data_IF_029248088681
#
_entry.id   IF_029248088681
#
_cell.length_a   1.000
_cell.length_b   1.000
_cell.length_c   1.000
_cell.angle_alpha   90.00
_cell.angle_beta   90.00
_cell.angle_gamma   90.00
#
_symmetry.space_group_name_H-M   'P 1'
#
loop_
_entity.id
_entity.type
_entity.pdbx_description
1 polymer ?
#
# COMPACT_ATOMS: atom_id res chain seq x y z
N UNK A 1 -11.01 21.42 2.48
CA UNK A 1 -9.66 20.91 1.66
C UNK A 1 -10.07 19.43 1.49
N UNK A 2 -9.42 19.00 0.36
CA UNK A 2 -9.25 17.61 0.03
C UNK A 2 -8.15 17.04 -0.55
N UNK A 3 -7.09 15.72 -0.19
CA UNK A 3 -6.52 15.73 -0.42
C UNK A 3 -6.37 14.79 -1.68
N UNK A 4 -5.16 15.01 -2.57
CA UNK A 4 -5.08 14.25 -4.01
C UNK A 4 -4.14 13.58 -4.13
N UNK A 5 -4.16 12.20 -4.27
CA UNK A 5 -2.98 11.44 -4.25
C UNK A 5 -2.71 10.77 -5.99
N UNK A 6 -1.70 10.55 -6.88
CA UNK A 6 -1.95 9.85 -7.69
C UNK A 6 -0.71 8.71 -7.71
N UNK A 7 -1.29 7.60 -7.47
CA UNK A 7 -0.28 6.32 -7.20
C UNK A 7 -0.09 5.85 -8.59
N UNK A 8 1.15 6.09 -8.86
CA UNK A 8 1.74 5.26 -10.25
C UNK A 8 2.69 4.26 -10.32
N UNK A 9 3.14 3.76 -11.73
CA UNK A 9 3.80 3.16 -11.84
C UNK A 9 5.01 3.42 -11.39
N UNK A 10 6.05 2.28 -10.94
CA UNK A 10 7.65 2.96 -10.28
C UNK A 10 8.23 3.78 -11.25
N UNK A 11 8.27 3.48 -12.09
CA UNK A 11 9.14 4.17 -13.61
C UNK A 11 8.63 5.63 -13.29
N UNK A 12 7.45 5.93 -12.89
CA UNK A 12 6.59 7.63 -13.44
C UNK A 12 6.66 8.07 -12.47
N UNK A 13 7.24 7.52 -11.03
CA UNK A 13 7.48 8.67 -9.80
C UNK A 13 7.98 9.47 -10.11
N UNK A 14 9.42 9.30 -10.45
CA UNK A 14 10.55 11.03 -10.37
C UNK A 14 9.47 11.92 -11.48
N UNK A 15 9.36 11.43 -12.72
CA UNK A 15 8.80 12.57 -14.05
C UNK A 15 7.06 13.02 -13.01
N UNK A 16 6.24 12.10 -12.52
CA UNK A 16 5.49 12.36 -11.73
C UNK A 16 5.65 13.47 -10.68
N UNK A 17 6.39 13.48 -9.50
CA UNK A 17 6.86 13.97 -8.56
C UNK A 17 7.53 15.50 -9.31
N UNK A 18 7.74 15.57 -10.23
CA UNK A 18 8.32 16.96 -11.12
C UNK A 18 7.41 17.32 -11.35
N UNK A 19 6.36 17.07 -12.08
CA UNK A 19 5.14 17.67 -12.50
C UNK A 19 4.41 18.03 -11.81
N UNK A 20 3.76 17.46 -10.72
CA UNK A 20 3.31 17.86 -9.32
C UNK A 20 3.67 19.15 -8.24
N UNK A 21 5.06 19.62 -8.80
CA UNK A 21 5.64 20.57 -7.92
C UNK A 21 4.96 22.01 -7.99
N UNK A 22 4.82 22.49 -6.60
CA UNK A 22 3.78 23.73 -6.65
C UNK A 22 2.51 23.45 -6.29
N UNK A 23 1.75 22.19 -6.94
CA UNK A 23 0.71 21.87 -7.05
C UNK A 23 0.19 20.98 -5.27
N UNK A 24 -1.03 21.00 -4.96
CA UNK A 24 -1.64 20.15 -3.72
C UNK A 24 -1.67 18.55 -3.95
N UNK A 25 -1.52 18.58 -5.35
CA UNK A 25 -1.11 16.67 -5.55
C UNK A 25 0.41 16.03 -4.86
N UNK A 26 -0.15 14.90 -3.83
CA UNK A 26 0.65 13.60 -3.60
C UNK A 26 0.92 12.79 -4.52
N UNK A 27 2.38 12.27 -5.04
CA UNK A 27 2.45 11.21 -5.35
C UNK A 27 2.61 9.77 -4.74
N UNK A 28 2.07 8.39 -5.56
CA UNK A 28 2.17 7.17 -4.44
C UNK A 28 2.40 6.43 -5.59
N UNK A 29 2.72 5.40 -4.89
CA UNK A 29 3.48 4.48 -5.46
C UNK A 29 2.27 3.24 -5.56
N UNK A 30 2.31 2.26 -6.07
CA UNK A 30 1.36 1.27 -6.16
C UNK A 30 1.72 -0.04 -5.96
N UNK A 31 3.12 0.23 -5.23
CA UNK A 31 3.20 -1.42 -4.46
C UNK A 31 5.00 -1.19 -3.96
N UNK A 32 5.02 -1.38 -2.52
CA UNK A 32 6.55 -1.87 -2.11
C UNK A 32 7.03 -3.01 -1.75
N UNK A 33 8.34 -3.37 -1.33
CA UNK A 33 8.75 -4.43 -0.58
C UNK A 33 8.40 -4.52 0.82
N UNK A 34 8.59 -5.12 1.23
CA UNK A 34 8.76 -5.16 3.22
C UNK A 34 10.13 -4.93 3.74
N UNK A 35 11.04 -5.72 2.93
CA UNK A 35 12.30 -5.88 3.15
C UNK A 35 13.55 -4.47 2.36
N UNK A 36 14.37 -3.62 3.38
CA UNK A 36 14.48 -2.51 2.85
C UNK A 36 15.53 -2.79 1.81
N UNK A 37 16.50 -3.62 1.79
CA UNK A 37 17.58 -4.21 0.74
C UNK A 37 17.59 -6.29 0.31
N UNK A 38 17.88 -6.50 -0.60
CA UNK A 38 18.31 -8.11 -0.61
C UNK A 38 17.82 -8.61 -1.74
N UNK A 39 17.91 -9.57 -1.59
CA UNK A 39 17.79 -10.44 -3.67
C UNK A 39 16.53 -11.01 -3.43
N UNK A 40 15.96 -9.90 -3.88
CA UNK A 40 14.62 -9.39 -4.54
C UNK A 40 14.11 -9.11 -5.33
N UNK A 41 14.83 -9.33 -6.60
CA UNK A 41 15.06 -8.45 -7.44
C UNK A 41 13.86 -8.31 -8.65
N UNK A 42 13.25 -7.19 -8.77
CA UNK A 42 12.28 -6.46 -9.35
C UNK A 42 11.58 -5.71 -8.26
N UNK A 43 11.41 -5.94 -7.13
CA UNK A 43 10.80 -5.25 -6.18
C UNK A 43 11.81 -3.68 -5.76
N UNK A 44 10.81 -3.14 -5.05
CA UNK A 44 10.79 -1.90 -4.95
C UNK A 44 10.75 -1.82 -3.30
N UNK A 45 12.25 -1.27 -2.85
CA UNK A 45 12.12 -0.83 -1.65
C UNK A 45 11.35 0.44 -0.76
N UNK A 46 11.39 0.51 -0.19
CA UNK A 46 10.68 1.27 0.90
C UNK A 46 11.50 3.18 0.96
N UNK A 47 13.12 2.29 1.25
CA UNK A 47 13.78 3.55 1.18
C UNK A 47 13.88 4.24 -0.19
N UNK A 48 14.00 3.26 -1.53
CA UNK A 48 13.86 3.96 -2.45
C UNK A 48 12.70 4.99 -3.47
N UNK A 49 11.62 4.59 -2.36
CA UNK A 49 10.58 5.26 -2.40
C UNK A 49 10.17 6.52 -1.45
N UNK A 50 11.12 6.85 0.00
CA UNK A 50 11.31 7.59 0.02
C UNK A 50 12.52 8.69 0.16
N UNK A 51 13.19 8.38 -1.03
CA UNK A 51 14.47 8.88 -1.65
C UNK A 51 13.75 9.30 -2.84
N UNK A 52 13.00 8.65 -3.30
CA UNK A 52 12.23 9.78 -4.43
C UNK A 52 10.63 10.10 -4.18
N UNK A 53 10.90 10.70 -2.47
CA UNK A 53 9.65 12.17 -2.06
C UNK A 53 8.86 11.23 -1.57
N UNK A 54 8.09 10.00 -1.88
CA UNK A 54 6.80 9.52 -1.95
C UNK A 54 6.35 9.20 -0.54
N UNK A 55 4.69 9.61 -0.20
CA UNK A 55 4.45 9.60 0.64
C UNK A 55 2.97 8.56 0.86
N UNK A 56 2.44 8.17 -0.19
CA UNK A 56 1.82 6.98 0.03
C UNK A 56 2.14 5.58 -0.91
N UNK A 57 1.41 4.70 -0.08
CA UNK A 57 2.03 3.69 -1.08
C UNK A 57 0.75 2.81 -0.76
N UNK A 58 0.15 1.81 -1.98
CA UNK A 58 -1.03 0.85 -2.25
C UNK A 58 -0.41 -0.33 -1.67
N UNK A 59 -1.21 -1.05 -0.92
CA UNK A 59 -0.74 -2.22 -0.59
C UNK A 59 -1.91 -3.24 -0.59
N UNK A 60 -2.04 -4.60 -0.71
CA UNK A 60 -2.73 -5.06 -1.09
C UNK A 60 -4.02 -5.48 -1.92
N UNK A 61 -3.71 -4.95 -3.35
CA UNK A 61 -4.79 -4.68 -4.37
C UNK A 61 -5.26 -5.40 -4.35
N UNK A 62 -6.49 -5.69 -5.47
CA UNK A 62 -6.89 -7.15 -5.74
C UNK A 62 -6.22 -7.99 -6.62
N UNK A 63 -5.28 -7.09 -7.77
CA UNK A 63 -4.91 -7.31 -8.49
C UNK A 63 -3.52 -8.14 -7.79
N UNK A 64 -2.88 -7.46 -7.35
CA UNK A 64 -1.72 -8.20 -6.21
C UNK A 64 -1.77 -9.54 -5.81
N UNK A 65 -3.03 -9.56 -4.90
CA UNK A 65 -3.39 -10.15 -4.22
C UNK A 65 -3.69 -12.30 -5.55
N UNK A 66 -4.18 -11.54 -5.78
CA UNK A 66 -4.79 -12.73 -7.44
C UNK A 66 -3.68 -13.23 -8.07
N UNK A 67 -2.62 -12.04 -8.78
CA UNK A 67 -2.35 -12.77 -9.83
C UNK A 67 -0.60 -12.66 -9.27
N UNK A 68 0.03 -12.22 -8.02
CA UNK A 68 0.78 -11.85 -7.59
C UNK A 68 1.35 -12.01 -6.38
N UNK A 69 0.69 -13.31 -6.05
CA UNK A 69 0.95 -13.77 -4.59
C UNK A 69 1.05 -13.01 -3.29
N UNK A 70 0.14 -12.02 -3.44
CA UNK A 70 0.34 -11.34 -2.40
C UNK A 70 -0.63 -12.12 -1.46
N UNK A 71 -0.67 -11.83 -0.25
CA UNK A 71 -1.10 -12.60 1.17
C UNK A 71 -1.72 -11.62 2.06
N UNK A 72 -2.22 -11.82 2.92
CA UNK A 72 -2.91 -11.30 4.67
C UNK A 72 -1.14 -10.64 5.30
N UNK A 73 -0.47 -11.60 5.33
CA UNK A 73 0.60 -11.75 5.90
C UNK A 73 1.56 -10.73 5.42
N UNK A 74 1.86 -10.49 4.10
CA UNK A 74 2.68 -10.13 3.47
C UNK A 74 2.20 -8.23 3.72
N UNK A 75 1.03 -8.59 3.17
CA UNK A 75 0.40 -7.05 3.37
C UNK A 75 0.55 -6.56 5.11
N UNK A 76 0.39 -7.00 5.83
CA UNK A 76 0.78 -6.52 6.99
C UNK A 76 2.34 -6.35 7.39
N UNK A 77 3.67 -7.39 6.94
CA UNK A 77 4.99 -6.94 6.81
C UNK A 77 4.69 -5.65 6.07
N UNK A 78 4.23 -5.40 4.78
CA UNK A 78 4.01 -4.03 4.29
C UNK A 78 3.54 -2.87 4.94
N UNK A 79 2.63 -3.03 5.39
CA UNK A 79 2.02 -2.21 6.29
C UNK A 79 3.07 -1.74 7.53
N UNK A 80 3.47 -2.67 8.28
CA UNK A 80 4.76 -1.69 9.55
C UNK A 80 5.53 -1.24 8.68
N UNK A 81 6.19 -1.60 7.44
CA UNK A 81 7.15 -1.06 6.80
C UNK A 81 6.73 0.02 6.52
N UNK A 82 5.89 0.45 6.09
CA UNK A 82 5.31 1.57 5.26
C UNK A 82 5.42 2.46 6.44
N UNK A 83 4.79 2.33 7.83
CA UNK A 83 4.87 2.85 8.37
C UNK A 83 6.33 3.76 9.42
N UNK A 84 6.90 2.14 9.27
CA UNK A 84 8.19 2.81 10.05
C UNK A 84 8.88 3.81 9.16
N UNK A 85 8.72 3.45 7.66
CA UNK A 85 9.88 5.08 6.73
C UNK A 85 8.91 5.88 6.71
N UNK A 86 8.15 5.99 7.29
CA UNK A 86 7.06 7.79 7.16
C UNK A 86 6.57 7.74 6.09
N UNK A 87 5.75 6.42 4.97
CA UNK A 87 4.82 6.65 3.90
C UNK A 87 3.69 5.76 4.30
N UNK A 88 2.44 6.51 4.37
CA UNK A 88 1.27 6.46 4.47
C UNK A 88 0.54 5.24 3.66
N UNK A 89 0.14 3.70 4.11
CA UNK A 89 -0.25 2.83 3.24
C UNK A 89 -1.60 3.19 3.07
N UNK A 90 -2.32 2.99 2.02
CA UNK A 90 -3.75 2.74 1.37
C UNK A 90 -3.61 1.16 1.41
N UNK A 91 -4.33 0.47 2.11
CA UNK A 91 -4.75 -0.70 2.34
C UNK A 91 -5.94 -1.02 1.38
N UNK A 92 -5.78 -2.06 0.67
CA UNK A 92 -6.56 -2.52 -0.33
C UNK A 92 -7.42 -3.92 0.30
N UNK A 93 -8.88 -3.91 0.50
CA UNK A 93 -9.69 -4.93 1.02
C UNK A 93 -10.70 -5.41 0.33
N UNK A 94 -10.73 -6.50 -0.05
CA UNK A 94 -12.03 -6.72 -0.62
C UNK A 94 -12.41 -8.55 -1.20
N UNK A 95 -13.80 -8.40 -1.54
CA UNK A 95 -14.24 -10.10 -1.70
C UNK A 95 -14.43 -10.32 -3.20
N UNK A 96 -14.32 -11.41 -2.81
CA UNK A 96 -14.62 -11.69 -4.81
C UNK A 96 -16.40 -11.84 -4.87
N UNK A 97 -16.92 -12.14 -6.13
CA UNK A 97 -18.30 -12.47 -6.12
C UNK A 97 -18.62 -13.62 -5.56
N UNK A 98 -17.98 -14.64 -5.88
CA UNK A 98 -18.50 -15.41 -4.59
C UNK A 98 -18.50 -15.73 -3.30
N UNK A 99 -17.26 -14.55 -2.76
CA UNK A 99 -17.59 -14.70 -1.14
C UNK A 99 -18.56 -13.60 -1.18
N UNK A 100 -19.00 -12.72 -2.00
CA UNK A 100 -20.47 -11.94 -1.84
C UNK A 100 -21.80 -12.90 -1.98
N UNK A 101 -22.03 -13.55 -2.72
CA UNK A 101 -23.11 -14.58 -3.04
C UNK A 101 -23.35 -15.49 -1.98
N UNK A 102 -22.04 -15.72 -1.44
CA UNK A 102 -21.61 -16.83 -0.25
C UNK A 102 -22.52 -16.02 1.25
N UNK A 103 -22.40 -14.58 1.07
CA UNK A 103 -22.95 -13.89 2.03
C UNK A 103 -21.97 -13.42 3.04
N UNK A 104 -20.65 -13.32 3.23
CA UNK A 104 -19.79 -13.65 3.64
C UNK A 104 -19.00 -12.40 3.86
N UNK A 105 -18.96 -11.67 2.77
CA UNK A 105 -17.93 -9.96 2.49
C UNK A 105 -17.53 -9.47 4.24
N UNK A 106 -18.16 -9.62 5.12
CA UNK A 106 -18.28 -8.75 6.38
C UNK A 106 -17.11 -9.35 6.95
N UNK A 107 -17.53 -10.80 7.02
CA UNK A 107 -17.11 -11.69 8.00
C UNK A 107 -15.04 -11.53 7.28
N UNK A 108 -15.12 -11.78 5.67
CA UNK A 108 -13.65 -11.50 5.06
C UNK A 108 -13.15 -10.52 5.13
N UNK A 109 -13.87 -9.35 4.78
CA UNK A 109 -13.61 -7.92 5.14
C UNK A 109 -12.92 -8.03 6.46
N UNK A 110 -13.07 -8.21 7.44
CA UNK A 110 -13.19 -8.22 8.69
C UNK A 110 -11.79 -8.78 8.92
N UNK A 111 -11.60 -10.07 8.83
CA UNK A 111 -10.10 -10.99 8.28
C UNK A 111 -9.06 -10.28 8.17
N UNK A 112 -9.43 -9.79 7.04
CA UNK A 112 -8.12 -8.73 5.63
C UNK A 112 -7.97 -7.61 6.79
N UNK A 113 -8.44 -6.80 7.24
CA UNK A 113 -8.31 -5.57 8.06
C UNK A 113 -7.83 -5.97 9.13
N UNK A 114 -8.05 -6.76 10.20
CA UNK A 114 -7.89 -7.14 11.04
C UNK A 114 -5.94 -7.63 11.38
N UNK A 115 -6.07 -8.32 10.19
CA UNK A 115 -4.58 -9.29 9.92
C UNK A 115 -3.63 -8.06 9.37
N UNK A 116 -3.98 -6.85 8.39
CA UNK A 116 -3.41 -5.75 7.85
C UNK A 116 -2.83 -5.44 9.15
N UNK A 117 -3.48 -4.96 9.86
CA UNK A 117 -3.18 -3.83 10.75
C UNK A 117 -2.91 -4.39 12.53
N UNK A 118 -2.58 -5.75 12.03
CA UNK A 118 -1.64 -6.16 13.04
C UNK A 118 -0.80 -5.74 13.62
N UNK A 119 -0.80 -5.29 14.89
CA UNK A 119 0.93 -4.62 15.79
C UNK A 119 0.86 -2.94 15.04
N UNK A 120 -0.40 -2.14 14.85
CA UNK A 120 -0.27 -0.88 14.32
C UNK A 120 -0.61 -0.29 15.18
N UNK A 121 -0.45 0.46 15.69
CA UNK A 121 -1.22 1.35 16.83
C UNK A 121 -1.80 2.26 16.10
N UNK A 122 -2.96 2.56 17.27
CA UNK A 122 -3.88 3.77 16.88
C UNK A 122 -3.66 4.86 16.21
N UNK A 123 -2.56 5.38 16.49
CA UNK A 123 -2.22 6.52 16.02
C UNK A 123 -1.97 6.47 14.30
N UNK A 124 -1.24 5.03 14.41
CA UNK A 124 -0.58 5.13 12.63
C UNK A 124 -1.91 5.09 12.28
N UNK A 125 -2.62 4.15 12.73
CA UNK A 125 -4.20 3.70 12.20
C UNK A 125 -5.52 4.85 11.50
N UNK A 126 -4.80 6.11 12.49
CA UNK A 126 -5.37 6.96 12.04
C UNK A 126 -4.95 8.05 11.08
N UNK A 127 -3.98 7.86 10.11
CA UNK A 127 -3.18 8.37 9.11
C UNK A 127 -3.23 7.73 7.62
N UNK A 128 -3.65 5.85 7.46
CA UNK A 128 -3.84 5.18 7.23
C UNK A 128 -5.19 5.03 6.41
#
# INVERSE_FOLDING_TARGET
DVDVVFCVPAIDIIPAMEAAKGTNIYIGAENMYYEEKGAYTGEISPNMLVDAGVKYVIIGHSERREYFAETDETVNKKVLKAFEHGITPIVCCGETLTQREQGITIDWIRQQIKIAFLNVTADQAKTA
#
